data_IF_441806774254
#
_entry.id   IF_441806774254
#
_cell.length_a   1.000
_cell.length_b   1.000
_cell.length_c   1.000
_cell.angle_alpha   90.00
_cell.angle_beta   90.00
_cell.angle_gamma   90.00
#
_symmetry.space_group_name_H-M   'P 1'
#
loop_
_entity.id
_entity.type
_entity.pdbx_description
1 polymer ?
#
# COMPACT_ATOMS: atom_id res chain seq x y z
N UNK A 1 35.28 2.22 7.70
CA UNK A 1 34.51 1.03 8.12
C UNK A 1 32.64 1.04 7.60
N UNK A 2 32.71 2.37 7.13
CA UNK A 2 31.18 2.36 6.97
C UNK A 2 31.19 2.14 5.10
N UNK A 3 32.12 2.03 4.45
CA UNK A 3 32.02 1.40 3.19
C UNK A 3 31.46 0.41 2.23
N UNK A 4 31.76 -0.76 3.44
CA UNK A 4 31.62 -2.16 3.27
C UNK A 4 30.51 -2.19 3.41
N UNK A 5 29.24 -1.28 4.06
CA UNK A 5 27.92 -1.61 3.99
C UNK A 5 26.62 -1.19 2.79
N UNK A 6 27.87 0.51 2.24
CA UNK A 6 27.15 0.36 1.01
C UNK A 6 27.54 -0.33 -0.01
N UNK A 7 28.61 -1.18 -0.41
CA UNK A 7 29.40 -2.21 -1.18
C UNK A 7 28.15 -3.42 -1.03
N UNK A 8 27.78 -3.57 -0.23
CA UNK A 8 26.74 -4.80 0.15
C UNK A 8 25.45 -4.41 0.01
N UNK A 9 24.97 -3.14 0.59
CA UNK A 9 23.71 -2.69 -0.25
C UNK A 9 23.39 -3.18 -1.36
N UNK A 10 24.91 -2.25 -2.25
CA UNK A 10 24.78 -2.31 -3.79
C UNK A 10 24.75 -3.53 -4.27
N UNK A 11 25.19 -4.66 -4.16
CA UNK A 11 25.30 -6.21 -4.47
C UNK A 11 23.63 -6.67 -4.16
N UNK A 12 22.99 -6.49 -2.88
CA UNK A 12 22.36 -6.85 -2.51
C UNK A 12 20.48 -6.75 -3.08
N UNK A 13 20.78 -4.77 -3.20
CA UNK A 13 19.56 -4.06 -3.96
C UNK A 13 19.17 -4.71 -5.73
N UNK A 14 20.49 -5.06 -6.51
CA UNK A 14 19.99 -5.65 -7.84
C UNK A 14 19.16 -7.11 -7.50
N UNK A 15 19.62 -8.05 -6.30
CA UNK A 15 19.13 -9.14 -6.10
C UNK A 15 17.54 -8.97 -5.66
N UNK A 16 17.59 -8.29 -4.85
CA UNK A 16 16.48 -8.10 -4.35
C UNK A 16 15.41 -7.35 -4.93
N UNK A 17 15.87 -6.28 -5.78
CA UNK A 17 14.77 -5.83 -7.32
C UNK A 17 14.48 -7.13 -8.21
N UNK A 18 15.62 -8.17 -8.31
CA UNK A 18 15.15 -8.92 -9.48
C UNK A 18 14.71 -10.40 -8.63
N UNK A 19 14.47 -10.56 -7.19
CA UNK A 19 13.50 -11.38 -6.74
C UNK A 19 12.22 -10.84 -6.10
N UNK A 20 12.43 -9.19 -6.13
CA UNK A 20 10.74 -8.79 -5.77
C UNK A 20 9.73 -8.16 -7.10
N UNK A 21 9.94 -8.51 -8.26
CA UNK A 21 8.71 -8.29 -9.52
C UNK A 21 7.96 -7.23 -9.16
N UNK A 22 8.77 -5.86 -8.57
CA UNK A 22 8.35 -4.68 -8.57
C UNK A 22 7.88 -4.03 -9.97
N UNK A 23 7.05 -4.37 -10.37
CA UNK A 23 6.61 -3.54 -11.39
C UNK A 23 6.01 -2.06 -11.45
N UNK A 24 6.53 -0.73 -11.70
CA UNK A 24 5.99 0.31 -11.49
C UNK A 24 4.71 0.26 -11.87
N UNK A 25 3.64 1.03 -11.63
CA UNK A 25 2.08 1.17 -12.37
C UNK A 25 2.75 2.11 -13.61
N UNK A 26 3.45 2.04 -14.28
CA UNK A 26 3.91 2.70 -15.27
C UNK A 26 2.49 3.36 -16.16
N UNK A 27 1.61 4.21 -15.62
CA UNK A 27 0.74 5.10 -16.15
C UNK A 27 1.35 5.47 -17.89
N UNK A 28 0.53 5.60 -19.18
CA UNK A 28 1.40 5.92 -20.46
C UNK A 28 1.20 7.45 -20.35
N UNK A 29 1.35 8.29 -19.15
CA UNK A 29 0.83 9.66 -19.15
C UNK A 29 1.13 10.18 -18.00
N UNK A 30 2.45 10.34 -18.11
CA UNK A 30 3.00 12.02 -17.32
C UNK A 30 2.72 12.35 -15.90
N UNK A 31 1.92 11.88 -15.10
CA UNK A 31 1.83 12.09 -13.71
C UNK A 31 1.72 10.85 -13.03
N UNK A 32 3.13 10.75 -12.29
CA UNK A 32 3.33 9.38 -11.04
C UNK A 32 2.20 9.40 -9.86
N UNK A 33 1.28 8.69 -10.17
CA UNK A 33 0.59 8.37 -8.77
C UNK A 33 0.99 8.32 -7.83
N UNK A 34 0.43 8.32 -6.48
CA UNK A 34 0.67 8.38 -4.91
C UNK A 34 0.82 6.60 -4.86
N UNK A 35 0.43 5.58 -5.90
CA UNK A 35 0.10 4.25 -5.23
C UNK A 35 1.31 3.83 -6.44
N UNK A 36 2.25 3.00 -5.77
CA UNK A 36 3.12 1.68 -6.41
C UNK A 36 2.03 0.54 -6.06
N UNK A 37 2.25 -0.05 -7.11
CA UNK A 37 1.64 -1.37 -7.22
C UNK A 37 2.55 -2.43 -7.27
N UNK A 38 2.17 -3.85 -7.18
CA UNK A 38 2.48 -4.67 -7.81
C UNK A 38 1.40 -6.11 -7.13
N UNK A 39 1.99 -7.36 -8.44
CA UNK A 39 0.98 -8.21 -8.12
C UNK A 39 1.68 -9.47 -7.12
N UNK A 40 0.83 -9.84 -6.46
CA UNK A 40 1.23 -10.57 -5.28
C UNK A 40 0.34 -11.83 -4.77
N UNK A 41 1.18 -13.08 -4.72
CA UNK A 41 0.47 -14.21 -3.76
C UNK A 41 0.20 -13.75 -2.34
N UNK A 42 -1.12 -14.10 -1.82
CA UNK A 42 -1.35 -13.63 -0.27
C UNK A 42 -0.94 -15.05 -0.01
N UNK A 43 -0.24 -14.77 1.84
CA UNK A 43 -0.05 -15.67 2.45
C UNK A 43 -0.42 -15.64 3.59
N UNK A 44 -1.82 -15.11 4.00
CA UNK A 44 -1.96 -14.80 5.40
C UNK A 44 -3.26 -15.96 5.54
N UNK A 45 -3.61 -15.77 6.60
CA UNK A 45 -5.29 -16.54 6.87
C UNK A 45 -6.12 -16.01 5.86
N UNK A 46 -7.41 -16.94 5.87
CA UNK A 46 -8.27 -16.63 5.00
C UNK A 46 -9.10 -15.24 5.18
N UNK A 47 -9.15 -14.38 5.05
CA UNK A 47 -10.41 -13.46 5.12
C UNK A 47 -11.52 -13.14 4.51
N UNK A 48 -12.72 -13.01 5.25
CA UNK A 48 -14.10 -12.22 4.19
C UNK A 48 -14.06 -10.77 4.36
N UNK A 49 -14.42 -10.13 2.97
CA UNK A 49 -14.52 -8.85 2.88
C UNK A 49 -16.33 -8.62 3.16
N UNK A 50 -16.41 -7.57 3.42
CA UNK A 50 -17.93 -6.95 3.76
C UNK A 50 -18.65 -7.20 2.60
N UNK A 51 -18.47 -7.33 1.33
CA UNK A 51 -18.79 -7.65 -0.11
C UNK A 51 -19.05 -8.91 0.00
N UNK A 52 -18.87 -9.74 0.89
CA UNK A 52 -18.52 -11.60 0.52
C UNK A 52 -17.51 -11.75 -0.14
N UNK A 53 -16.30 -10.92 -0.90
CA UNK A 53 -14.96 -11.40 -1.43
C UNK A 53 -14.48 -12.18 0.04
N UNK A 54 -14.35 -13.65 -0.34
CA UNK A 54 -13.65 -14.63 0.48
C UNK A 54 -12.08 -14.54 -0.24
N UNK A 55 -11.43 -14.08 0.45
CA UNK A 55 -9.18 -14.14 0.18
C UNK A 55 -9.06 -15.36 0.87
N UNK A 56 -8.29 -16.00 -0.12
CA UNK A 56 -7.37 -17.57 0.57
C UNK A 56 -6.08 -17.31 0.37
N UNK A 57 -5.52 -18.11 0.96
CA UNK A 57 -3.63 -17.76 0.79
C UNK A 57 -3.62 -18.47 -0.34
N UNK A 58 -2.57 -17.68 -1.31
CA UNK A 58 -2.10 -17.75 -2.69
C UNK A 58 -3.12 -17.29 -3.51
N UNK A 59 -4.12 -16.67 -3.65
CA UNK A 59 -4.97 -15.87 -4.13
C UNK A 59 -4.29 -14.63 -4.80
N UNK A 60 -4.04 -14.30 -5.71
CA UNK A 60 -3.49 -13.19 -6.65
C UNK A 60 -4.52 -11.66 -6.10
N UNK A 61 -3.64 -11.23 -5.62
CA UNK A 61 -3.85 -9.87 -5.00
C UNK A 61 -3.16 -8.42 -5.96
N UNK A 62 -3.65 -7.56 -5.86
CA UNK A 62 -2.77 -6.24 -6.19
C UNK A 62 -2.41 -5.39 -5.17
N UNK A 63 -0.95 -5.62 -4.68
CA UNK A 63 -0.12 -5.27 -3.47
C UNK A 63 -0.42 -3.48 -3.61
N UNK A 64 -0.39 -3.01 -2.65
CA UNK A 64 -0.42 -0.87 -2.54
C UNK A 64 0.37 -0.29 -2.05
N UNK A 65 0.96 0.41 -2.16
CA UNK A 65 2.31 1.30 -1.70
C UNK A 65 2.48 2.54 -2.02
N UNK A 66 2.23 3.82 -0.51
CA UNK A 66 2.21 4.78 -0.93
C UNK A 66 3.65 5.59 -1.27
N UNK A 67 3.51 6.97 -1.88
CA UNK A 67 4.95 6.86 -2.01
C UNK A 67 5.64 8.38 -1.47
N UNK A 68 5.57 7.75 -0.63
CA UNK A 68 6.40 8.41 1.27
C UNK A 68 7.36 9.63 0.39
N UNK A 69 8.04 9.85 -0.63
CA UNK A 69 8.32 11.42 -1.28
C UNK A 69 7.84 11.99 -1.78
N UNK A 70 6.53 11.57 -2.78
CA UNK A 70 5.22 12.63 -2.99
C UNK A 70 5.01 13.14 -1.87
N UNK A 71 4.56 12.07 -0.98
CA UNK A 71 3.23 12.79 -0.06
C UNK A 71 3.96 13.85 0.91
N UNK A 72 5.53 14.07 1.10
CA UNK A 72 6.44 14.64 1.70
C UNK A 72 6.38 15.91 1.12
N UNK A 73 6.41 15.42 -0.56
CA UNK A 73 6.78 16.75 -1.50
C UNK A 73 5.42 17.48 -1.13
N UNK A 74 3.73 17.19 -0.89
CA UNK A 74 2.44 17.47 -0.99
C UNK A 74 2.13 18.05 -0.14
N UNK A 75 2.87 17.68 1.44
CA UNK A 75 2.50 17.79 2.73
C UNK A 75 3.45 18.95 3.19
N UNK A 76 4.50 19.38 2.50
CA UNK A 76 5.75 20.57 2.77
C UNK A 76 5.13 21.65 3.36
N UNK A 77 4.28 22.08 2.91
CA UNK A 77 2.98 23.72 2.98
C UNK A 77 2.22 23.71 3.88
N UNK A 78 1.85 22.52 4.36
CA UNK A 78 0.50 22.56 5.04
C UNK A 78 0.82 22.29 6.34
N UNK A 79 0.50 23.19 7.66
CA UNK A 79 0.79 23.10 8.65
C UNK A 79 0.19 22.30 9.52
N UNK A 80 -0.81 22.59 9.15
CA UNK A 80 -2.12 22.04 9.81
C UNK A 80 -2.39 20.25 9.50
N UNK A 81 -2.17 19.48 10.97
CA UNK A 81 -2.24 18.27 10.91
C UNK A 81 -3.89 17.41 10.41
N UNK A 82 -4.83 18.57 10.57
CA UNK A 82 -6.11 17.91 9.68
C UNK A 82 -6.14 18.44 8.32
N UNK A 83 -5.46 19.72 7.79
CA UNK A 83 -5.41 20.14 6.77
C UNK A 83 -4.78 18.95 5.82
N UNK A 84 -3.54 18.57 6.55
CA UNK A 84 -2.75 17.10 5.76
C UNK A 84 -3.14 15.89 5.17
N UNK A 85 -4.17 15.41 7.12
CA UNK A 85 -5.18 14.73 6.18
C UNK A 85 -6.14 14.38 5.54
N UNK A 86 -6.73 15.47 5.12
CA UNK A 86 -7.94 16.09 4.44
C UNK A 86 -7.32 15.76 3.19
N UNK A 87 -6.13 16.52 2.57
CA UNK A 87 -5.24 16.34 1.38
C UNK A 87 -4.89 15.28 0.74
N UNK A 88 -4.46 14.63 1.70
CA UNK A 88 -3.74 12.71 1.98
C UNK A 88 -5.05 11.87 0.99
N UNK A 89 -6.19 12.28 1.99
CA UNK A 89 -7.19 11.63 1.96
C UNK A 89 -7.87 11.80 -0.01
N UNK A 90 -7.79 13.03 -0.48
CA UNK A 90 -8.59 13.69 -1.62
C UNK A 90 -7.39 12.96 -2.76
N UNK A 91 -6.20 12.86 -2.33
CA UNK A 91 -4.79 12.70 -3.25
C UNK A 91 -4.93 11.14 -3.35
N UNK A 92 -5.08 9.84 -2.37
CA UNK A 92 -5.46 8.86 -1.99
C UNK A 92 -7.25 8.66 -3.10
N UNK A 93 -7.79 9.14 -2.79
CA UNK A 93 -8.95 9.00 -3.70
C UNK A 93 -9.29 9.03 -5.14
N UNK A 94 -8.64 10.19 -5.46
CA UNK A 94 -8.03 10.70 -6.90
C UNK A 94 -7.60 9.27 -7.11
N UNK A 95 -6.05 8.72 -7.29
CA UNK A 95 -5.81 7.90 -7.39
C UNK A 95 -6.62 6.84 -7.12
N UNK A 96 -6.92 6.36 -7.11
CA UNK A 96 -8.31 5.09 -7.02
C UNK A 96 -8.73 5.00 -7.85
N UNK A 97 -8.99 6.17 -8.80
CA UNK A 97 -9.96 5.87 -9.98
C UNK A 97 -8.91 5.78 -10.99
N UNK A 98 -7.20 6.04 -10.78
CA UNK A 98 -6.18 5.44 -11.83
C UNK A 98 -5.72 4.14 -11.43
N UNK A 99 -6.08 3.58 -10.02
CA UNK A 99 -5.71 2.10 -9.97
C UNK A 99 -6.90 1.26 -10.25
N UNK A 100 -7.85 1.82 -10.35
CA UNK A 100 -9.56 1.14 -11.01
C UNK A 100 -8.63 0.79 -12.39
N UNK A 101 -8.61 1.82 -13.29
CA UNK A 101 -8.44 1.80 -14.68
C UNK A 101 -7.50 0.93 -15.29
N UNK A 102 -6.29 1.32 -14.14
CA UNK A 102 -4.80 -0.08 -14.24
C UNK A 102 -5.31 -1.08 -14.01
N UNK A 103 -6.69 -1.92 -13.11
CA UNK A 103 -7.27 -3.33 -13.27
C UNK A 103 -7.85 -3.51 -14.36
N UNK A 104 -8.85 -2.79 -14.95
CA UNK A 104 -9.44 -2.88 -15.82
C UNK A 104 -8.66 -3.14 -17.06
N UNK A 105 -7.92 -2.76 -17.10
CA UNK A 105 -7.04 -2.70 -18.49
C UNK A 105 -5.82 -4.19 -18.34
N UNK A 106 -5.50 -4.43 -16.87
CA UNK A 106 -4.24 -5.28 -16.70
C UNK A 106 -4.72 -6.63 -17.27
N UNK A 107 -3.88 -7.09 -18.02
CA UNK A 107 -4.45 -8.67 -18.76
C UNK A 107 -4.75 -9.74 -17.56
N UNK A 108 -4.28 -9.34 -16.30
CA UNK A 108 -4.33 -10.68 -14.89
C UNK A 108 -5.87 -9.96 -14.68
N UNK A 109 -6.60 -9.06 -14.92
CA UNK A 109 -7.65 -8.83 -14.11
C UNK A 109 -8.86 -9.21 -13.74
N UNK A 110 -9.07 -10.59 -13.99
CA UNK A 110 -9.95 -11.25 -13.53
C UNK A 110 -9.62 -12.19 -12.60
N UNK A 111 -7.90 -12.65 -12.26
CA UNK A 111 -6.66 -13.59 -11.31
C UNK A 111 -7.13 -12.10 -10.23
N UNK A 112 -6.91 -10.96 -10.38
CA UNK A 112 -6.61 -10.58 -9.40
C UNK A 112 -8.17 -10.44 -8.39
N UNK A 113 -8.00 -10.64 -7.16
CA UNK A 113 -9.27 -10.60 -6.73
C UNK A 113 -9.51 -9.49 -5.32
N UNK A 114 -8.43 -8.81 -5.23
CA UNK A 114 -8.51 -7.94 -4.05
C UNK A 114 -7.14 -6.64 -4.36
N UNK A 115 -7.44 -5.68 -3.94
CA UNK A 115 -6.35 -4.72 -3.59
C UNK A 115 -5.59 -5.06 -1.89
N UNK A 116 -4.62 -5.30 -1.79
CA UNK A 116 -3.84 -5.46 -0.37
C UNK A 116 -2.99 -4.21 0.00
N UNK A 117 -3.05 -3.71 1.03
CA UNK A 117 -1.64 -2.65 1.78
C UNK A 117 -1.37 -3.14 2.84
N UNK A 118 -0.44 -2.34 3.67
CA UNK A 118 -0.01 -2.54 5.35
C UNK A 118 0.18 -1.54 5.45
N UNK A 119 -0.48 -0.88 6.76
CA UNK A 119 -0.70 0.89 7.47
C UNK A 119 -0.44 0.66 8.69
N UNK A 120 -0.36 1.83 9.54
CA UNK A 120 -0.27 2.01 10.75
C UNK A 120 -1.49 2.79 10.80
N UNK A 121 -1.84 4.03 10.04
CA UNK A 121 -2.95 4.21 9.84
C UNK A 121 -4.30 3.99 9.32
N UNK A 122 -5.27 4.02 10.31
CA UNK A 122 -6.72 3.03 10.13
C UNK A 122 -7.37 4.11 9.82
N UNK A 123 -7.20 5.15 10.60
CA UNK A 123 -8.46 6.45 10.86
C UNK A 123 -8.39 6.77 9.24
N UNK A 124 -9.99 6.69 8.88
CA UNK A 124 -10.30 7.60 7.66
C UNK A 124 -10.19 5.98 6.48
N UNK A 125 -9.93 5.12 6.09
CA UNK A 125 -9.45 4.15 5.33
C UNK A 125 -10.84 3.36 5.08
N UNK A 126 -11.74 3.69 5.95
CA UNK A 126 -12.54 2.62 5.54
C UNK A 126 -13.76 3.68 4.37
N UNK A 127 -13.94 4.87 4.70
CA UNK A 127 -14.25 5.86 3.84
C UNK A 127 -13.97 6.24 2.40
N UNK A 128 -12.46 5.33 1.83
CA UNK A 128 -12.31 4.89 0.92
C UNK A 128 -11.81 4.07 0.44
N UNK A 129 -13.05 2.95 1.13
CA UNK A 129 -13.39 1.77 0.64
C UNK A 129 -12.71 0.58 1.19
N UNK A 130 -11.51 1.09 2.43
CA UNK A 130 -10.71 -0.23 2.63
C UNK A 130 -11.01 -0.79 3.64
N UNK A 131 -11.21 -2.26 3.97
CA UNK A 131 -11.28 -2.85 5.18
C UNK A 131 -10.02 -2.94 6.37
N UNK A 132 -9.99 -2.87 6.83
CA UNK A 132 -8.59 -2.88 8.31
C UNK A 132 -8.87 -4.54 9.22
N UNK A 133 -7.52 -5.09 8.61
CA UNK A 133 -7.83 -6.79 9.37
C UNK A 133 -6.21 -6.75 10.18
N UNK A 134 -6.31 -7.12 11.55
CA UNK A 134 -5.10 -7.47 11.98
C UNK A 134 -4.41 -8.49 11.25
N UNK A 135 -3.05 -8.41 11.48
CA UNK A 135 -2.08 -9.48 11.00
C UNK A 135 -1.83 -10.26 12.13
N UNK A 136 -2.45 -11.63 11.55
CA UNK A 136 -2.58 -12.85 12.50
C UNK A 136 -0.93 -13.00 13.19
N UNK A 137 -0.01 -12.99 12.26
CA UNK A 137 1.11 -14.18 12.52
C UNK A 137 2.01 -12.80 13.58
N UNK A 138 2.07 -13.21 14.51
CA UNK A 138 2.93 -12.43 15.99
C UNK A 138 4.42 -11.90 15.33
N UNK A 139 5.00 -12.68 14.73
CA UNK A 139 6.40 -12.54 14.20
C UNK A 139 6.41 -11.32 13.40
N UNK A 140 5.59 -11.67 12.35
CA UNK A 140 5.62 -10.88 11.06
C UNK A 140 4.77 -9.56 11.22
N UNK A 141 4.21 -9.73 12.56
CA UNK A 141 3.90 -8.29 13.19
C UNK A 141 4.37 -7.66 14.03
N UNK A 142 5.43 -8.08 14.55
CA UNK A 142 6.57 -7.44 15.33
C UNK A 142 7.46 -6.96 14.41
N UNK A 143 7.57 -7.94 12.85
CA UNK A 143 9.06 -7.45 12.08
C UNK A 143 8.49 -6.48 11.35
N UNK A 144 6.98 -5.85 11.21
CA UNK A 144 6.38 -4.75 10.72
C UNK A 144 6.36 -3.37 11.76
N UNK A 145 6.12 -4.04 12.98
CA UNK A 145 5.97 -2.97 14.28
C UNK A 145 7.50 -2.35 14.07
N UNK A 146 8.36 -3.13 13.67
CA UNK A 146 10.19 -2.32 14.15
C UNK A 146 10.28 -1.47 12.83
N UNK A 147 9.33 -2.05 11.68
CA UNK A 147 9.83 -1.05 10.64
C UNK A 147 9.32 0.50 10.41
N UNK A 148 7.65 -0.22 10.92
CA UNK A 148 7.21 1.53 11.08
C UNK A 148 8.06 2.25 12.14
N UNK A 149 7.96 1.53 13.43
CA UNK A 149 8.59 2.62 14.22
C UNK A 149 10.08 3.14 14.23
N UNK A 150 10.60 2.18 13.67
CA UNK A 150 12.91 3.20 12.95
C UNK A 150 12.07 4.32 11.88
N UNK A 151 10.95 3.93 11.01
CA UNK A 151 10.71 5.18 9.97
C UNK A 151 10.38 6.25 10.91
N UNK A 152 9.19 6.16 11.79
CA UNK A 152 8.82 7.09 12.50
C UNK A 152 9.68 7.95 13.57
N UNK A 153 10.42 6.72 13.85
CA UNK A 153 11.52 7.48 14.96
C UNK A 153 12.61 8.34 14.11
N UNK A 154 13.11 8.12 12.65
CA UNK A 154 13.47 8.96 11.86
C UNK A 154 12.58 10.29 11.18
N UNK A 155 11.14 9.66 11.05
CA UNK A 155 10.46 11.00 10.63
C UNK A 155 9.99 11.89 12.00
N UNK A 156 10.28 11.74 13.18
CA UNK A 156 10.07 12.08 14.48
C UNK A 156 8.49 12.46 14.87
N UNK A 157 7.69 11.27 13.76
CA UNK A 157 6.17 11.19 14.21
C UNK A 157 5.82 10.06 15.40
N UNK A 158 4.90 10.16 16.27
CA UNK A 158 4.75 9.39 17.13
C UNK A 158 3.85 8.65 17.10
N UNK A 159 3.58 7.50 16.02
CA UNK A 159 2.45 6.43 16.46
C UNK A 159 2.83 5.17 16.62
N UNK A 160 2.06 5.39 17.49
CA UNK A 160 1.90 3.78 18.30
C UNK A 160 1.08 2.66 17.89
N UNK A 161 0.34 2.85 16.77
CA UNK A 161 -0.80 2.10 16.46
C UNK A 161 0.11 0.58 15.76
N UNK A 162 -0.69 -0.70 16.11
CA UNK A 162 -0.02 -1.83 15.63
C UNK A 162 -0.51 -1.82 14.34
N UNK A 163 0.57 -1.71 13.17
CA UNK A 163 0.09 -2.35 11.54
C UNK A 163 -1.00 -2.97 11.68
N UNK A 164 -2.07 -2.73 10.49
CA UNK A 164 -2.65 -4.18 10.40
C UNK A 164 -2.75 -3.84 8.15
N UNK A 165 -3.65 -5.12 8.18
CA UNK A 165 -3.71 -5.61 6.55
C UNK A 165 -5.19 -4.43 6.49
N UNK A 166 -4.65 -3.90 4.73
CA UNK A 166 -5.78 -3.16 4.66
C UNK A 166 -6.04 -3.85 3.28
N UNK A 167 -7.34 -4.36 2.80
CA UNK A 167 -8.43 -4.84 1.89
C UNK A 167 -9.18 -4.09 1.08
N UNK A 168 -9.17 -4.31 0.30
CA UNK A 168 -10.53 -3.61 -0.78
C UNK A 168 -10.58 -4.62 -2.06
N UNK A 169 -11.84 -4.89 -2.14
CA UNK A 169 -11.91 -6.24 -3.20
C UNK A 169 -11.89 -4.98 -4.50
N UNK A 170 -11.81 -5.99 -5.70
CA UNK A 170 -11.70 -4.98 -6.72
C UNK A 170 -13.24 -4.85 -7.20
N UNK A 171 -14.07 -5.61 -7.16
CA UNK A 171 -15.57 -4.87 -7.37
C UNK A 171 -15.90 -3.78 -6.79
N UNK A 172 -15.32 -3.82 -5.32
CA UNK A 172 -15.61 -2.26 -5.00
C UNK A 172 -14.88 -1.08 -5.24
N UNK A 173 -13.50 -1.41 -5.65
CA UNK A 173 -13.25 -0.42 -6.44
C UNK A 173 -13.68 -0.06 -7.68
N UNK A 174 -13.69 -0.58 -8.49
CA UNK A 174 -14.75 -0.57 -9.75
C UNK A 174 -15.77 0.42 -9.42
N UNK A 175 -16.83 -0.30 -8.76
CA UNK A 175 -17.66 0.03 -8.20
C UNK A 175 -17.77 1.80 -7.79
N UNK A 176 -16.32 1.99 -6.88
CA UNK A 176 -16.16 3.56 -6.07
C UNK A 176 -16.10 4.12 -7.72
N UNK A 177 -15.46 3.83 -9.00
CA UNK A 177 -14.73 4.82 -9.50
C UNK A 177 -15.99 5.13 -10.49
N UNK A 178 -17.22 4.62 -10.50
CA UNK A 178 -18.25 4.97 -11.49
C UNK A 178 -19.26 6.05 -10.75
N UNK A 179 -19.84 6.66 -9.15
CA UNK A 179 -19.64 7.44 -8.70
C UNK A 179 -18.64 8.39 -8.49
#
# INVERSE_FOLDING_TARGET
MKSYLLTLWNILDPIYYNFTRLHHVADHGHKQTVFRVRLTRYKGSAVILQDGTLIHKNDLLLKIHLHNVRMIHELKHVDSEIQKALLLYHMIRDDLHCLSHYIEKHPRRYDIKAIIGITVLRKGTNRLGFEAFPLQNRYYRLFKQLTFSLIGFIANTSNRNQPVYLFMSTNRLLNHSKT
#
